data_IF_848127062743
#
_entry.id   IF_848127062743
#
_cell.length_a   1.000
_cell.length_b   1.000
_cell.length_c   1.000
_cell.angle_alpha   90.00
_cell.angle_beta   90.00
_cell.angle_gamma   90.00
#
_symmetry.space_group_name_H-M   'P 1'
#
loop_
_entity.id
_entity.type
_entity.pdbx_description
1 polymer ?
#
# COMPACT_ATOMS: atom_id res chain seq x y z
N UNK A 1 1.85 14.65 -7.47
CA UNK A 1 3.13 14.97 -7.00
C UNK A 1 3.44 13.80 -6.11
N UNK A 2 2.26 13.29 -5.09
CA UNK A 2 2.28 12.47 -4.33
C UNK A 2 2.57 10.90 -4.18
N UNK A 3 1.49 10.98 -5.44
CA UNK A 3 1.98 9.33 -6.09
C UNK A 3 3.11 9.34 -6.81
N UNK A 4 3.47 10.18 -7.46
CA UNK A 4 5.27 10.09 -8.22
C UNK A 4 5.94 10.05 -7.50
N UNK A 5 5.99 10.50 -5.90
CA UNK A 5 7.12 10.58 -5.34
C UNK A 5 6.94 9.36 -4.46
N UNK A 6 5.56 8.18 -4.45
CA UNK A 6 5.79 7.10 -3.69
C UNK A 6 6.14 5.97 -4.93
N UNK A 7 5.77 6.06 -5.99
CA UNK A 7 6.18 5.33 -7.19
C UNK A 7 7.81 5.18 -7.46
N UNK A 8 8.24 6.84 -7.01
CA UNK A 8 9.85 6.57 -7.48
C UNK A 8 10.78 6.34 -6.20
N UNK A 9 10.10 6.62 -4.80
CA UNK A 9 10.65 5.75 -3.71
C UNK A 9 10.65 4.66 -3.89
N UNK A 10 9.57 3.92 -4.03
CA UNK A 10 9.35 2.55 -3.81
C UNK A 10 9.64 1.74 -5.13
N UNK A 11 10.09 1.87 -6.41
CA UNK A 11 10.75 1.59 -7.42
C UNK A 11 12.32 1.69 -7.16
N UNK A 12 13.05 2.91 -6.35
CA UNK A 12 14.22 2.81 -6.11
C UNK A 12 14.38 1.72 -4.54
N UNK A 13 13.59 1.87 -3.89
CA UNK A 13 13.64 0.90 -2.89
C UNK A 13 13.85 -0.96 -3.50
N UNK A 14 13.09 -1.29 -4.62
CA UNK A 14 13.10 -2.71 -4.98
C UNK A 14 14.20 -2.66 -5.50
N UNK A 15 14.88 -1.42 -6.59
CA UNK A 15 16.55 -1.79 -7.18
C UNK A 15 17.28 -1.92 -5.87
N UNK A 16 17.60 -1.19 -4.86
CA UNK A 16 18.48 -1.14 -4.06
C UNK A 16 18.05 -2.63 -2.94
N UNK A 17 16.96 -3.21 -2.82
CA UNK A 17 16.65 -4.56 -1.85
C UNK A 17 15.85 -5.09 -2.28
N UNK A 18 16.09 -6.11 -1.35
CA UNK A 18 15.38 -7.66 -1.87
C UNK A 18 13.66 -6.79 -1.62
N UNK A 19 12.42 -7.41 -2.38
CA UNK A 19 11.02 -7.28 -2.48
C UNK A 19 10.47 -7.52 -1.36
N UNK A 20 11.11 -9.04 -0.62
CA UNK A 20 10.93 -9.68 0.65
C UNK A 20 11.10 -8.64 1.80
N UNK A 21 11.67 -7.97 1.84
CA UNK A 21 12.33 -7.03 2.63
C UNK A 21 11.47 -5.51 2.79
N UNK A 22 11.89 -5.06 1.86
CA UNK A 22 11.06 -3.49 1.96
C UNK A 22 9.95 -3.57 1.88
N UNK A 23 9.45 -4.69 1.01
CA UNK A 23 7.77 -4.46 1.41
C UNK A 23 7.00 -4.19 2.24
N UNK A 24 7.06 -5.46 3.11
CA UNK A 24 6.20 -5.35 4.26
C UNK A 24 6.86 -4.23 5.48
N UNK A 25 7.84 -3.44 5.25
CA UNK A 25 8.25 -2.54 5.81
C UNK A 25 7.32 -1.25 5.64
N UNK A 26 7.31 -1.02 4.11
CA UNK A 26 6.91 0.26 3.29
C UNK A 26 5.08 0.11 3.92
N UNK A 27 4.68 -1.43 3.75
CA UNK A 27 3.27 -1.53 3.86
C UNK A 27 2.51 -1.72 5.13
N UNK A 28 3.78 -2.19 5.82
CA UNK A 28 2.86 -2.43 7.21
C UNK A 28 3.18 -0.88 8.12
N UNK A 29 4.30 0.02 7.52
CA UNK A 29 4.51 1.15 8.49
C UNK A 29 3.04 2.15 8.17
N UNK A 30 2.70 2.18 6.81
CA UNK A 30 2.10 3.05 5.99
C UNK A 30 0.26 3.35 7.04
N UNK A 31 0.13 2.18 7.16
CA UNK A 31 -1.50 2.09 7.97
C UNK A 31 -1.49 2.72 9.40
N UNK A 32 -0.55 2.79 10.07
CA UNK A 32 0.47 2.98 11.30
C UNK A 32 0.22 4.51 11.54
N UNK A 33 0.88 4.91 10.45
CA UNK A 33 1.09 6.12 9.76
C UNK A 33 0.00 6.88 9.73
N UNK A 34 -1.03 6.24 9.26
CA UNK A 34 -2.22 6.85 8.80
C UNK A 34 -3.07 7.41 9.78
N UNK A 35 -2.73 6.17 11.20
CA UNK A 35 -3.53 5.21 12.17
C UNK A 35 -3.05 7.12 13.17
N UNK A 36 -2.12 7.60 13.03
CA UNK A 36 -0.94 8.46 13.97
C UNK A 36 -1.39 9.72 13.46
N UNK A 37 -1.04 10.04 12.14
CA UNK A 37 -1.23 11.16 11.69
C UNK A 37 -2.85 11.29 11.47
N UNK A 38 -3.60 10.40 11.10
CA UNK A 38 -5.04 11.02 10.82
C UNK A 38 -5.98 10.94 11.77
N UNK A 39 -5.53 10.85 13.12
CA UNK A 39 -5.87 11.25 14.43
C UNK A 39 -5.89 12.43 14.89
N UNK A 40 -5.31 13.03 14.27
CA UNK A 40 -4.91 14.86 14.35
C UNK A 40 -5.34 15.01 13.44
N UNK A 41 -5.08 15.15 12.08
CA UNK A 41 -5.57 16.09 10.89
C UNK A 41 -7.09 15.89 10.61
N UNK A 42 -7.35 14.37 10.26
CA UNK A 42 -8.89 13.94 9.74
C UNK A 42 -10.03 13.98 11.14
N UNK A 43 -11.07 14.27 10.95
CA UNK A 43 -12.52 14.17 11.35
C UNK A 43 -12.48 12.91 11.73
N UNK A 44 -12.17 12.27 11.17
CA UNK A 44 -12.66 10.54 11.72
C UNK A 44 -12.23 10.45 13.17
N UNK A 45 -13.54 9.74 13.39
CA UNK A 45 -13.64 8.79 14.85
C UNK A 45 -13.14 7.52 14.91
N UNK A 46 -12.52 6.89 15.08
CA UNK A 46 -11.53 5.69 15.45
C UNK A 46 -12.33 5.23 17.19
N UNK A 47 -12.78 4.40 17.11
CA UNK A 47 -13.18 3.61 18.19
C UNK A 47 -11.84 3.11 18.87
N UNK A 48 -11.63 2.69 19.80
CA UNK A 48 -10.43 2.00 20.58
C UNK A 48 -9.70 0.86 20.05
N UNK A 49 -10.78 0.07 19.90
CA UNK A 49 -11.32 -1.34 19.54
C UNK A 49 -10.20 -1.83 17.48
N UNK A 50 -10.87 -0.38 17.26
CA UNK A 50 -10.36 -0.19 15.33
C UNK A 50 -9.10 0.36 15.88
N UNK A 51 -8.34 0.88 16.68
CA UNK A 51 -7.44 1.68 16.42
C UNK A 51 -6.31 0.10 17.14
N UNK A 52 -6.83 -0.76 18.08
CA UNK A 52 -5.91 -1.52 18.26
C UNK A 52 -6.01 -2.76 17.35
N UNK A 53 -6.91 -3.08 16.75
CA UNK A 53 -6.71 -3.57 15.58
C UNK A 53 -5.65 -3.44 14.36
N UNK A 54 -5.95 -1.79 13.87
CA UNK A 54 -4.95 -1.32 13.03
C UNK A 54 -3.41 -1.75 13.42
N UNK A 55 -3.42 -1.42 15.07
CA UNK A 55 -1.80 -1.67 15.95
C UNK A 55 -1.62 -3.04 15.32
N UNK A 56 -2.11 -4.23 15.21
CA UNK A 56 -2.78 -5.37 15.67
C UNK A 56 -1.79 -6.11 14.27
N UNK A 57 -2.67 -5.24 13.62
CA UNK A 57 -2.35 -5.67 11.86
C UNK A 57 -1.18 -5.08 11.22
N UNK A 58 -0.64 -4.11 11.51
CA UNK A 58 0.63 -3.95 11.15
C UNK A 58 2.07 -4.21 12.13
N UNK A 59 1.56 -4.83 12.65
CA UNK A 59 2.72 -5.20 13.92
C UNK A 59 2.58 -6.83 12.97
N UNK A 60 1.63 -7.43 12.33
CA UNK A 60 1.83 -8.96 11.95
C UNK A 60 2.41 -8.61 10.74
N UNK A 61 2.13 -6.98 9.99
CA UNK A 61 3.09 -6.75 8.40
C UNK A 61 4.28 -7.30 8.59
N UNK A 62 4.73 -5.89 9.69
CA UNK A 62 6.06 -5.95 10.24
C UNK A 62 7.04 -6.94 10.80
N UNK A 63 5.90 -7.92 11.49
CA UNK A 63 6.22 -9.33 11.68
C UNK A 63 6.89 -10.15 10.28
N UNK A 64 6.08 -10.29 9.40
CA UNK A 64 6.73 -10.51 8.10
C UNK A 64 7.88 -10.39 7.79
N UNK A 65 8.45 -9.26 7.70
CA UNK A 65 10.06 -8.47 7.87
C UNK A 65 10.55 -9.39 8.64
N UNK A 66 10.22 -9.62 9.69
CA UNK A 66 11.25 -9.99 11.18
C UNK A 66 12.30 -11.11 10.55
N UNK A 67 11.88 -11.82 9.83
CA UNK A 67 12.81 -12.74 9.33
C UNK A 67 14.21 -12.54 8.96
N UNK A 68 13.82 -11.06 8.06
CA UNK A 68 14.44 -10.20 6.88
C UNK A 68 15.77 -9.57 7.52
N UNK A 69 15.54 -8.77 8.60
CA UNK A 69 15.72 -7.50 9.33
C UNK A 69 17.27 -8.58 10.28
N UNK A 70 17.51 -9.82 9.87
CA UNK A 70 19.15 -10.37 9.92
C UNK A 70 20.56 -9.93 9.56
N UNK A 71 19.96 -9.27 8.50
CA UNK A 71 20.81 -8.71 7.44
C UNK A 71 21.21 -7.50 7.32
N UNK A 72 22.52 -6.79 7.95
CA UNK A 72 22.58 -5.51 8.01
C UNK A 72 22.34 -4.35 6.82
N UNK A 73 22.29 -4.81 5.61
CA UNK A 73 22.10 -4.20 4.47
C UNK A 73 20.54 -4.06 4.26
N UNK A 74 19.88 -4.56 5.53
CA UNK A 74 18.00 -4.46 5.50
C UNK A 74 17.95 -2.84 6.37
N UNK A 75 19.38 -2.53 7.18
CA UNK A 75 18.96 -1.51 8.06
C UNK A 75 19.14 0.20 6.88
N UNK A 76 19.87 0.13 5.99
CA UNK A 76 20.35 1.09 5.10
C UNK A 76 19.34 1.17 4.10
N UNK A 77 18.20 0.01 3.95
CA UNK A 77 17.02 0.62 3.38
C UNK A 77 16.24 1.02 4.27
N UNK A 78 16.29 1.09 5.13
CA UNK A 78 15.23 1.49 6.23
C UNK A 78 14.33 2.83 6.08
N UNK A 79 15.45 3.76 5.59
CA UNK A 79 15.19 5.21 5.12
C UNK A 79 14.15 5.44 3.60
N UNK A 80 14.22 4.62 2.95
CA UNK A 80 13.60 4.43 1.66
C UNK A 80 12.39 3.68 1.61
N UNK A 81 12.66 2.40 2.70
CA UNK A 81 11.08 1.84 2.89
C UNK A 81 9.80 2.97 3.85
N UNK A 82 10.53 3.59 4.45
CA UNK A 82 9.89 4.52 5.75
C UNK A 82 9.45 5.51 4.69
N UNK A 83 10.81 6.27 3.70
CA UNK A 83 9.96 7.60 2.90
C UNK A 83 8.28 6.90 1.73
N UNK A 84 8.84 5.76 1.74
CA UNK A 84 7.34 5.06 0.87
C UNK A 84 5.97 5.07 1.68
N UNK A 85 6.65 4.81 3.06
CA UNK A 85 5.68 4.41 4.24
C UNK A 85 4.63 5.56 4.10
N UNK A 86 5.72 6.71 4.40
CA UNK A 86 4.97 8.53 4.54
C UNK A 86 4.70 8.50 3.35
N UNK A 87 5.02 8.81 2.06
CA UNK A 87 4.38 8.77 0.78
C UNK A 87 3.31 7.82 0.66
N UNK A 88 3.21 7.15 0.80
CA UNK A 88 1.81 5.91 0.80
C UNK A 88 0.82 6.54 2.14
N UNK A 89 1.17 7.07 3.24
CA UNK A 89 0.18 7.58 4.36
C UNK A 89 -0.15 9.04 3.74
N UNK A 90 0.68 10.33 3.22
CA UNK A 90 0.16 10.96 2.82
C UNK A 90 -0.82 10.89 1.86
N UNK A 91 -0.27 10.27 0.55
CA UNK A 91 -1.68 9.91 -0.65
C UNK A 91 -2.40 9.74 -0.15
N UNK A 92 -2.65 8.50 0.32
CA UNK A 92 -4.55 7.69 1.10
C UNK A 92 -4.69 8.90 1.84
N UNK A 93 -4.51 9.92 2.37
CA UNK A 93 -4.96 10.77 3.54
C UNK A 93 -5.54 11.49 2.76
N UNK A 94 -4.71 12.16 1.62
CA UNK A 94 -5.06 13.41 0.43
C UNK A 94 -6.28 12.97 -0.26
N UNK A 95 -6.07 11.81 -0.81
CA UNK A 95 -6.82 11.28 -2.02
C UNK A 95 -8.32 10.82 -0.99
N UNK A 96 -8.08 10.29 -0.12
CA UNK A 96 -9.42 9.83 0.75
C UNK A 96 -10.21 11.34 1.48
N UNK A 97 -9.58 12.43 1.69
CA UNK A 97 -10.37 13.83 1.74
C UNK A 97 -10.52 14.14 0.52
N UNK A 98 -9.62 14.22 -0.60
CA UNK A 98 -10.34 14.87 -1.62
C UNK A 98 -11.00 14.34 -2.10
N UNK A 99 -11.50 12.74 -2.21
CA UNK A 99 -12.61 12.28 -3.33
C UNK A 99 -14.35 12.32 -1.81
N UNK A 100 -13.80 12.78 -0.35
CA UNK A 100 -14.91 13.17 0.39
C UNK A 100 -15.33 14.26 -0.34
N UNK A 101 -14.40 15.42 -0.53
CA UNK A 101 -14.74 16.84 -0.74
C UNK A 101 -15.11 17.16 -2.57
N UNK A 102 -14.86 16.13 -3.37
CA UNK A 102 -15.53 15.68 -4.97
C UNK A 102 -16.65 15.12 -4.32
N UNK A 103 -16.62 14.84 -3.56
CA UNK A 103 -18.51 13.47 -3.95
C UNK A 103 -18.72 12.55 -4.83
N UNK A 104 -17.75 12.76 -5.71
CA UNK A 104 -17.51 11.17 -6.79
C UNK A 104 -15.83 10.82 -6.48
N UNK A 105 -16.06 9.62 -6.25
CA UNK A 105 -14.71 9.13 -5.60
C UNK A 105 -14.12 8.32 -7.22
N UNK A 106 -15.07 8.00 -8.14
CA UNK A 106 -15.06 7.60 -9.40
C UNK A 106 -14.22 8.43 -10.59
N UNK A 107 -14.88 9.87 -10.21
CA UNK A 107 -14.19 11.02 -11.32
C UNK A 107 -12.88 11.46 -10.91
N UNK A 108 -12.93 11.28 -9.29
CA UNK A 108 -11.71 11.74 -8.25
C UNK A 108 -10.13 10.89 -9.02
N UNK A 109 -10.90 9.34 -8.93
CA UNK A 109 -9.33 8.86 -9.45
C UNK A 109 -9.23 8.74 -10.41
N UNK A 110 -10.33 8.53 -11.62
CA UNK A 110 -9.81 8.92 -12.96
C UNK A 110 -8.98 10.27 -13.14
N UNK A 111 -9.36 11.59 -12.85
CA UNK A 111 -8.20 12.65 -12.74
C UNK A 111 -7.32 12.50 -12.10
N UNK A 112 -7.14 12.07 -11.37
CA UNK A 112 -5.82 11.39 -10.40
C UNK A 112 -5.00 10.78 -11.11
N UNK A 113 -5.37 9.64 -11.51
CA UNK A 113 -4.79 9.20 -12.57
C UNK A 113 -4.00 9.46 -13.62
N UNK A 114 -4.68 10.33 -14.82
CA UNK A 114 -4.55 10.81 -15.63
C UNK A 114 -3.68 11.77 -15.89
N UNK A 115 -3.63 12.50 -14.47
CA UNK A 115 -2.85 13.99 -14.05
C UNK A 115 -1.45 13.15 -13.24
N UNK A 116 -1.46 11.98 -12.71
CA UNK A 116 -0.32 10.91 -11.93
C UNK A 116 0.73 10.80 -13.38
N UNK A 117 -0.34 10.10 -14.48
CA UNK A 117 0.90 9.76 -15.86
C UNK A 117 0.90 11.19 -16.82
N UNK A 118 0.81 12.34 -16.03
CA UNK A 118 1.46 13.37 -17.01
C UNK A 118 2.73 13.51 -16.17
N UNK A 119 2.95 13.27 -14.62
CA UNK A 119 4.33 13.38 -14.17
C UNK A 119 4.94 12.13 -14.17
N UNK A 120 4.61 10.75 -13.80
CA UNK A 120 5.20 9.57 -13.78
C UNK A 120 5.69 9.25 -14.86
N UNK A 121 4.72 9.60 -16.32
CA UNK A 121 5.78 9.41 -17.58
C UNK A 121 6.85 9.88 -18.11
N UNK A 122 6.83 10.82 -18.43
CA UNK A 122 8.00 12.10 -18.05
C UNK A 122 9.16 11.19 -17.23
N UNK A 123 9.27 11.17 -16.16
CA UNK A 123 10.03 11.05 -15.08
C UNK A 123 10.63 9.26 -15.80
N UNK A 124 9.83 8.41 -16.08
CA UNK A 124 9.98 7.38 -16.00
C UNK A 124 11.23 7.48 -17.53
N UNK A 125 10.29 8.25 -18.40
CA UNK A 125 11.64 8.10 -19.25
C UNK A 125 12.59 8.72 -19.28
N UNK A 126 12.80 9.88 -18.70
CA UNK A 126 13.91 10.49 -18.63
C UNK A 126 14.96 9.21 -17.60
N UNK A 127 14.25 9.21 -16.49
CA UNK A 127 15.41 8.08 -15.83
C UNK A 127 16.05 6.87 -16.50
N UNK A 128 14.87 5.83 -17.36
CA UNK A 128 15.13 4.83 -18.01
C UNK A 128 15.21 4.86 -19.34
N UNK A 129 15.00 5.78 -20.07
CA UNK A 129 15.11 5.64 -21.24
C UNK A 129 13.63 5.10 -22.20
N UNK A 130 13.28 5.48 -23.40
CA UNK A 130 12.07 5.32 -24.51
C UNK A 130 11.92 3.79 -24.32
N UNK A 131 12.77 2.81 -23.64
CA UNK A 131 12.63 1.37 -23.55
C UNK A 131 11.48 1.05 -22.55
N UNK A 132 10.73 1.88 -21.65
CA UNK A 132 9.80 1.78 -20.77
C UNK A 132 8.01 1.84 -21.46
N UNK A 133 8.45 2.64 -22.78
CA UNK A 133 7.36 2.77 -23.63
C UNK A 133 6.95 1.01 -24.76
N UNK A 134 5.58 0.63 -24.69
CA UNK A 134 5.28 -0.66 -24.55
C UNK A 134 5.25 -0.77 -26.35
N UNK A 135 6.34 -1.82 -27.03
CA UNK A 135 6.17 -1.89 -28.08
C UNK A 135 5.22 -2.77 -28.94
N UNK A 136 4.17 -2.10 -29.61
CA UNK A 136 3.35 -2.63 -30.52
C UNK A 136 2.09 -3.33 -29.61
N UNK A 137 1.09 -3.55 -30.47
CA UNK A 137 -0.36 -3.86 -29.73
C UNK A 137 -0.44 -4.65 -28.36
N UNK A 138 0.45 -5.83 -28.94
CA UNK A 138 0.40 -7.14 -27.49
C UNK A 138 0.52 -5.82 -25.86
N UNK A 139 1.85 -4.88 -26.23
CA UNK A 139 2.45 -4.35 -25.19
C UNK A 139 1.17 -3.48 -24.60
N UNK A 140 0.57 -2.46 -25.54
CA UNK A 140 -0.37 -1.48 -24.75
C UNK A 140 -1.61 -2.30 -24.28
N UNK A 141 -1.78 -3.46 -25.15
CA UNK A 141 -2.73 -4.47 -24.95
C UNK A 141 -2.85 -5.05 -23.00
N UNK A 142 -1.95 -5.40 -23.17
CA UNK A 142 -1.69 -5.83 -21.51
C UNK A 142 -1.39 -4.47 -20.76
N UNK A 143 -0.74 -3.77 -21.26
CA UNK A 143 -0.53 -2.50 -20.08
C UNK A 143 -2.26 -1.68 -19.95
N UNK A 144 -2.84 -1.53 -21.03
CA UNK A 144 -4.53 -0.76 -20.83
C UNK A 144 -4.87 -1.91 -20.05
N UNK A 145 -4.96 -3.14 -19.88
CA UNK A 145 -5.43 -4.23 -19.01
C UNK A 145 -5.24 -3.71 -17.70
N UNK A 146 -3.77 -3.75 -17.40
CA UNK A 146 -3.33 -3.85 -16.33
C UNK A 146 -3.55 -2.29 -15.72
N UNK A 147 -3.96 -0.94 -16.48
CA UNK A 147 -4.16 -0.10 -16.00
C UNK A 147 -5.56 0.51 -15.45
N UNK A 148 -6.53 -0.54 -16.04
CA UNK A 148 -8.13 -0.58 -15.54
C UNK A 148 -8.63 -1.56 -14.26
N UNK A 149 -7.64 -2.78 -14.70
CA UNK A 149 -7.96 -3.18 -13.19
C UNK A 149 -6.71 -2.39 -11.69
N UNK A 150 -6.16 -1.71 -12.31
CA UNK A 150 -5.05 -1.22 -11.10
C UNK A 150 -6.32 0.41 -10.40
N UNK A 151 -7.15 0.57 -11.67
CA UNK A 151 -8.01 2.25 -11.92
C UNK A 151 -8.92 1.55 -10.79
N UNK A 152 -9.59 0.65 -11.70
CA UNK A 152 -11.15 0.03 -10.67
C UNK A 152 -10.34 -0.74 -9.36
N UNK A 153 -9.18 -1.33 -8.97
CA UNK A 153 -9.06 -1.37 -7.95
C UNK A 153 -8.87 -0.16 -6.78
N UNK A 154 -8.10 0.60 -7.09
CA UNK A 154 -7.97 2.02 -6.41
C UNK A 154 -9.06 2.73 -6.25
N UNK A 155 -9.75 3.07 -7.16
CA UNK A 155 -11.28 3.11 -7.25
C UNK A 155 -11.93 3.21 -6.45
N UNK A 156 -11.94 1.37 -6.20
CA UNK A 156 -12.90 0.72 -5.02
C UNK A 156 -12.00 0.85 -3.52
N UNK A 157 -10.74 1.67 -3.40
CA UNK A 157 -10.03 1.75 -1.87
C UNK A 157 -10.36 3.43 -1.78
N UNK A 158 -10.62 4.14 -2.73
CA UNK A 158 -10.42 6.02 -2.49
C UNK A 158 -12.47 5.78 -2.26
N UNK A 159 -13.37 4.94 -2.61
CA UNK A 159 -15.03 4.74 -2.42
C UNK A 159 -15.02 4.70 -1.21
N UNK A 160 -14.41 3.21 -0.83
CA UNK A 160 -14.29 2.71 0.74
C UNK A 160 -14.26 3.89 1.62
N UNK A 161 -12.81 4.94 1.25
CA UNK A 161 -12.47 5.40 2.39
C UNK A 161 -13.42 7.00 2.21
N UNK A 162 -14.76 6.90 1.12
CA UNK A 162 -15.45 8.15 1.47
C UNK A 162 -16.66 7.29 2.62
N UNK A 163 -16.68 6.23 3.04
CA UNK A 163 -17.54 5.80 3.52
C UNK A 163 -16.85 5.42 4.63
N UNK A 164 -15.59 4.82 5.11
CA UNK A 164 -15.62 4.48 6.50
C UNK A 164 -14.23 5.36 6.80
N UNK A 165 -13.78 5.33 7.86
CA UNK A 165 -12.18 5.82 8.52
C UNK A 165 -11.18 5.65 7.80
N UNK A 166 -10.50 6.39 7.24
CA UNK A 166 -9.37 6.53 6.34
C UNK A 166 -8.27 5.17 6.62
N UNK A 167 -8.13 5.18 7.91
CA UNK A 167 -7.27 4.85 8.61
C UNK A 167 -7.34 3.15 8.58
N UNK A 168 -8.77 2.65 8.96
CA UNK A 168 -9.64 1.68 9.04
C UNK A 168 -9.60 1.49 7.37
N UNK A 169 -9.89 1.70 6.42
CA UNK A 169 -9.53 1.27 4.68
C UNK A 169 -8.16 1.18 4.53
N UNK A 170 -7.28 1.94 4.91
CA UNK A 170 -5.82 1.88 4.83
C UNK A 170 -5.09 0.66 5.19
N UNK A 171 -5.96 0.38 6.27
CA UNK A 171 -5.12 -1.21 7.23
C UNK A 171 -5.81 -2.03 6.27
N UNK A 172 -7.36 -2.09 5.84
CA UNK A 172 -7.71 -3.33 5.02
C UNK A 172 -7.04 -3.71 3.91
N UNK A 173 -6.63 -3.15 3.44
CA UNK A 173 -6.19 -3.09 2.12
C UNK A 173 -4.58 -3.30 2.40
N UNK A 174 -4.00 -3.77 3.34
CA UNK A 174 -2.83 -4.50 3.75
C UNK A 174 -2.95 -5.96 3.64
N UNK A 175 -4.10 -6.18 4.34
CA UNK A 175 -4.91 -7.78 4.07
C UNK A 175 -4.90 -8.39 2.83
N UNK A 176 -4.26 -7.49 1.68
CA UNK A 176 -3.44 -8.46 0.35
C UNK A 176 -2.34 -8.89 0.52
N UNK A 177 -1.55 -8.67 1.72
CA UNK A 177 -0.38 -9.15 1.74
C UNK A 177 -0.70 -11.02 2.13
N UNK A 178 -1.69 -10.98 2.53
CA UNK A 178 -2.25 -12.33 2.88
C UNK A 178 -2.33 -13.45 2.33
N UNK A 179 -3.02 -12.48 1.02
CA UNK A 179 -3.14 -13.47 -0.54
C UNK A 179 -1.69 -13.47 -1.25
N UNK A 180 -1.29 -12.32 -0.92
CA UNK A 180 0.21 -12.78 -1.73
C UNK A 180 1.36 -13.79 -1.02
N UNK A 181 0.70 -13.97 0.23
CA UNK A 181 1.94 -15.24 1.06
C UNK A 181 1.69 -16.60 0.81
N UNK A 182 -0.10 -16.40 0.44
CA UNK A 182 -0.99 -17.36 0.14
C UNK A 182 -0.18 -17.91 -0.92
N UNK A 183 -0.60 -16.89 -1.78
CA UNK A 183 -0.07 -17.68 -3.58
C UNK A 183 1.49 -18.02 -3.55
N UNK A 184 2.28 -17.39 -2.55
CA UNK A 184 3.40 -17.27 -2.77
C UNK A 184 3.57 -19.25 -2.60
N UNK A 185 3.19 -19.58 -1.34
CA UNK A 185 3.26 -21.02 -0.93
C UNK A 185 2.70 -21.99 -2.06
N UNK A 186 1.21 -21.29 -2.49
CA UNK A 186 0.65 -22.53 -3.09
C UNK A 186 1.07 -22.72 -4.33
N UNK A 187 1.45 -21.67 -5.56
CA UNK A 187 1.78 -21.73 -6.74
C UNK A 187 3.07 -21.92 -7.05
N UNK A 188 4.52 -20.83 -5.80
CA UNK A 188 5.27 -20.49 -5.92
C UNK A 188 6.14 -21.63 -5.43
N UNK A 189 5.70 -22.56 -4.31
CA UNK A 189 6.46 -23.46 -3.38
C UNK A 189 7.22 -22.59 -2.61
N UNK A 190 7.17 -21.46 -2.18
CA UNK A 190 7.58 -20.65 -1.06
C UNK A 190 7.83 -21.35 0.53
N UNK A 191 8.77 -21.39 0.89
CA UNK A 191 8.33 -22.26 2.41
C UNK A 191 7.45 -21.52 3.51
N UNK A 192 6.70 -22.20 4.24
CA UNK A 192 5.93 -21.12 5.26
C UNK A 192 6.60 -20.95 6.86
N UNK A 193 7.29 -20.51 7.32
CA UNK A 193 8.01 -20.70 8.56
C UNK A 193 7.36 -20.15 9.77
N UNK A 194 7.41 -20.62 10.53
CA UNK A 194 6.72 -19.67 11.98
C UNK A 194 6.60 -18.46 11.63
N UNK A 195 7.52 -17.78 12.01
CA UNK A 195 7.52 -16.58 11.59
C UNK A 195 5.95 -16.01 11.14
N UNK A 196 6.03 -16.49 9.46
CA UNK A 196 5.12 -16.19 8.87
C UNK A 196 3.69 -16.31 9.53
N UNK A 197 3.56 -17.92 9.72
CA UNK A 197 2.42 -18.31 10.41
C UNK A 197 2.09 -17.44 11.02
N UNK A 198 3.00 -16.81 12.13
CA UNK A 198 2.59 -16.11 13.62
C UNK A 198 2.04 -14.63 12.77
N UNK A 199 2.71 -13.87 11.88
CA UNK A 199 2.38 -12.64 11.55
C UNK A 199 1.37 -12.95 10.54
N UNK A 200 0.66 -14.04 9.74
CA UNK A 200 -0.57 -14.30 9.17
C UNK A 200 -1.46 -13.84 10.45
N UNK A 201 -1.29 -14.98 11.19
CA UNK A 201 -2.00 -14.61 12.54
C UNK A 201 -2.80 -13.52 13.13
N UNK A 202 -1.56 -12.73 13.12
CA UNK A 202 -1.52 -11.07 13.78
C UNK A 202 -2.68 -10.24 12.49
N UNK A 203 -2.03 -10.59 11.39
CA UNK A 203 -2.77 -9.74 10.88
C UNK A 203 -4.41 -10.14 10.95
N UNK A 204 -4.96 -11.20 10.56
CA UNK A 204 -5.58 -12.19 10.79
C UNK A 204 -6.43 -11.62 12.05
N UNK A 205 -6.30 -11.35 13.24
CA UNK A 205 -6.69 -10.81 14.29
C UNK A 205 -7.10 -9.54 14.31
N UNK A 206 -5.72 -9.19 13.45
CA UNK A 206 -6.33 -7.09 13.71
C UNK A 206 -7.20 -7.15 12.67
N UNK A 207 -7.69 -7.75 11.38
CA UNK A 207 -8.68 -7.50 10.62
C UNK A 207 -10.28 -7.96 11.69
N UNK A 208 -9.65 -8.96 12.11
CA UNK A 208 -11.04 -9.40 13.40
C UNK A 208 -11.21 -7.91 14.20
N UNK A 209 -10.39 -8.15 15.13
CA UNK A 209 -10.66 -6.61 15.82
C UNK A 209 -11.21 -5.47 15.15
N UNK A 210 -10.64 -5.01 13.99
CA UNK A 210 -11.32 -3.85 13.79
C UNK A 210 -12.95 -4.22 12.87
N UNK A 211 -13.17 -5.58 12.61
CA UNK A 211 -14.51 -5.80 12.04
C UNK A 211 -15.39 -5.64 13.64
N UNK A 212 -14.95 -5.86 14.98
CA UNK A 212 -15.75 -6.27 15.84
C UNK A 212 -16.30 -4.98 16.63
N UNK A 213 -15.61 -4.19 16.32
CA UNK A 213 -15.58 -3.14 16.79
C UNK A 213 -16.73 -2.17 16.08
N UNK A 214 -16.64 -2.57 14.77
CA UNK A 214 -18.16 -1.83 13.86
C UNK A 214 -19.21 -2.83 14.42
N UNK A 215 -19.56 -3.38 15.16
CA UNK A 215 -20.93 -3.94 15.63
C UNK A 215 -21.79 -3.54 17.04
#
# INVERSE_FOLDING_TARGET
LVHTSYQIFLAWAYEKGDLSRVYPIARGSAPLMVLVVGSVLLPDRLAPLEATGIVVLGAGILGMAAGVFRSGESIALLPLALATAVATATYSMVDGTGARVDGDALAYVGWLLALATVFYAPAAIWMRGTAVIPRGAKGWLWGMGAGAASWAAYATVVWAMTQAPIALVAALRETSILFAVLLGWLLFGDRMTRGKWLSAGLILLGVLLTRLAAV
#
